data_IF_004931353254
#
_entry.id   IF_004931353254
#
_cell.length_a   1.000
_cell.length_b   1.000
_cell.length_c   1.000
_cell.angle_alpha   90.00
_cell.angle_beta   90.00
_cell.angle_gamma   90.00
#
_symmetry.space_group_name_H-M   'P 1'
#
loop_
_entity.id
_entity.type
_entity.pdbx_description
1 polymer ?
#
# COMPACT_ATOMS: atom_id res chain seq x y z
N UNK A 1 -29.30 19.53 -2.39
CA UNK A 1 -28.14 20.00 -1.78
C UNK A 1 -26.98 19.01 -3.01
N UNK A 2 -26.51 19.81 -3.25
CA UNK A 2 -25.30 19.29 -4.50
C UNK A 2 -24.51 18.61 -3.93
N UNK A 3 -24.12 17.31 -4.61
CA UNK A 3 -23.43 16.27 -4.03
C UNK A 3 -22.50 16.34 -4.99
N UNK A 4 -21.82 17.78 -5.56
CA UNK A 4 -20.35 17.99 -6.21
C UNK A 4 -19.30 19.02 -5.10
N UNK A 5 -19.20 18.80 -3.81
CA UNK A 5 -18.69 19.22 -3.45
C UNK A 5 -17.80 18.27 -2.46
N UNK A 6 -17.70 17.00 -2.93
CA UNK A 6 -16.82 15.33 -2.22
C UNK A 6 -16.37 14.88 -3.34
N UNK A 7 -15.00 14.31 -3.61
CA UNK A 7 -14.63 13.38 -4.30
C UNK A 7 -14.64 11.72 -3.52
N UNK A 8 -15.07 11.02 -4.12
CA UNK A 8 -14.71 9.11 -3.54
C UNK A 8 -13.27 9.05 -3.58
N UNK A 9 -12.85 8.66 -2.81
CA UNK A 9 -11.56 7.31 -2.66
C UNK A 9 -12.11 6.00 -3.04
N UNK A 10 -11.96 5.34 -3.94
CA UNK A 10 -11.85 4.18 -4.14
C UNK A 10 -10.53 3.56 -3.13
N UNK A 11 -10.59 1.94 -3.63
CA UNK A 11 -9.58 1.09 -2.47
C UNK A 11 -9.49 0.11 -3.35
N UNK A 12 -8.02 0.01 -4.10
CA UNK A 12 -8.01 -1.32 -4.50
C UNK A 12 -6.43 -2.50 -3.90
N UNK A 13 -7.23 -3.53 -3.40
CA UNK A 13 -5.84 -4.11 -2.94
C UNK A 13 -4.88 -4.05 -4.01
N UNK A 14 -3.70 -4.72 -3.68
CA UNK A 14 -2.73 -5.33 -5.11
C UNK A 14 -2.98 -6.11 -5.35
N UNK A 15 -3.36 -7.29 -4.23
CA UNK A 15 -3.57 -8.60 -4.88
C UNK A 15 -4.94 -9.04 -4.97
N UNK A 16 -5.37 -9.86 -5.87
CA UNK A 16 -6.54 -10.80 -5.74
C UNK A 16 -6.76 -12.05 -5.14
N UNK A 17 -7.77 -12.06 -4.56
CA UNK A 17 -8.14 -13.68 -3.53
C UNK A 17 -8.44 -14.60 -4.63
N UNK A 18 -7.49 -15.74 -3.98
CA UNK A 18 -7.28 -17.12 -5.10
C UNK A 18 -8.78 -17.60 -5.25
N UNK A 19 -9.40 -17.38 -4.82
CA UNK A 19 -11.00 -18.20 -5.03
C UNK A 19 -12.01 -16.65 -5.56
N UNK A 20 -11.20 -15.56 -6.45
CA UNK A 20 -11.99 -14.23 -7.06
C UNK A 20 -12.18 -14.80 -8.63
N UNK A 21 -12.66 -14.59 -8.68
CA UNK A 21 -13.38 -14.30 -10.19
C UNK A 21 -12.46 -13.73 -11.27
N UNK A 22 -11.28 -13.13 -10.19
CA UNK A 22 -9.80 -12.44 -11.42
C UNK A 22 -8.95 -13.47 -11.80
N UNK A 23 -8.48 -14.91 -10.65
CA UNK A 23 -7.86 -15.79 -10.54
C UNK A 23 -8.46 -16.69 -11.70
N UNK A 24 -9.96 -17.03 -11.55
CA UNK A 24 -10.20 -18.14 -12.68
C UNK A 24 -10.30 -18.07 -13.67
N UNK A 25 -10.68 -16.67 -14.05
CA UNK A 25 -10.98 -16.19 -15.21
C UNK A 25 -9.38 -15.53 -16.14
N UNK A 26 -8.50 -15.75 -15.67
CA UNK A 26 -6.97 -15.46 -15.76
C UNK A 26 -5.98 -16.03 -15.00
N UNK A 27 -6.19 -17.14 -14.80
CA UNK A 27 -5.06 -18.01 -13.90
C UNK A 27 -3.35 -18.00 -14.93
N UNK A 28 -3.20 -17.36 -16.27
CA UNK A 28 -2.19 -17.56 -16.49
C UNK A 28 -1.59 -16.45 -15.92
N UNK A 29 -1.54 -15.01 -15.47
CA UNK A 29 -1.82 -14.05 -14.60
C UNK A 29 -1.11 -14.24 -13.40
N UNK A 30 -0.97 -15.28 -12.60
CA UNK A 30 -0.81 -15.80 -11.19
C UNK A 30 0.42 -17.04 -11.41
N UNK A 31 1.29 -16.91 -10.50
CA UNK A 31 2.33 -18.17 -10.26
C UNK A 31 1.54 -18.96 -9.79
N UNK A 32 0.52 -20.02 -10.35
CA UNK A 32 -0.18 -21.13 -9.93
C UNK A 32 0.17 -22.30 -10.90
N UNK A 33 0.17 -23.20 -10.50
CA UNK A 33 0.65 -24.57 -10.84
C UNK A 33 -0.31 -24.99 -11.94
N UNK A 34 -0.74 -26.23 -12.22
CA UNK A 34 -1.22 -26.86 -13.16
C UNK A 34 -2.54 -27.16 -12.52
N UNK A 35 -2.50 -27.55 -11.45
CA UNK A 35 -3.60 -27.85 -9.85
C UNK A 35 -4.53 -26.67 -9.84
N UNK A 36 -4.49 -25.65 -10.65
CA UNK A 36 -4.48 -23.76 -9.94
C UNK A 36 -4.49 -23.41 -8.79
N UNK A 37 -3.13 -24.36 -7.86
CA UNK A 37 -2.49 -24.46 -6.41
C UNK A 37 -1.21 -23.16 -6.66
N UNK A 38 -1.30 -21.99 -5.66
CA UNK A 38 -0.55 -20.99 -5.73
C UNK A 38 0.89 -21.93 -5.00
N UNK A 39 2.04 -21.32 -5.34
CA UNK A 39 3.45 -22.60 -5.33
C UNK A 39 3.89 -21.54 -4.55
N UNK A 40 3.73 -19.81 -4.27
CA UNK A 40 3.95 -19.19 -3.58
C UNK A 40 2.81 -17.91 -3.43
N UNK A 41 2.84 -17.31 -2.35
CA UNK A 41 1.62 -16.58 -1.93
C UNK A 41 2.27 -14.81 -0.97
N UNK A 42 1.41 -14.49 -1.01
CA UNK A 42 1.96 -12.71 -0.69
C UNK A 42 1.76 -12.71 0.82
N UNK A 43 2.42 -11.88 1.26
CA UNK A 43 2.70 -11.45 2.70
C UNK A 43 3.86 -10.60 3.27
N UNK A 44 3.78 -10.22 4.17
CA UNK A 44 5.28 -9.23 4.73
C UNK A 44 6.08 -9.84 5.81
N UNK A 45 7.30 -10.12 6.09
CA UNK A 45 8.18 -10.42 6.37
C UNK A 45 7.68 -10.37 8.28
N UNK A 46 8.28 -10.98 9.38
CA UNK A 46 8.29 -10.45 10.82
C UNK A 46 9.00 -8.77 10.85
N UNK A 47 8.37 -7.80 11.73
CA UNK A 47 8.03 -6.66 11.77
C UNK A 47 7.70 -6.53 13.31
N UNK A 48 7.95 -5.04 13.73
CA UNK A 48 7.18 -4.55 15.12
C UNK A 48 6.08 -4.94 15.41
N UNK A 49 5.29 -5.07 14.80
CA UNK A 49 4.00 -5.06 14.68
C UNK A 49 3.62 -6.84 14.49
N UNK A 50 4.33 -7.68 14.06
CA UNK A 50 3.93 -8.81 13.93
C UNK A 50 5.05 -10.23 13.85
N UNK A 51 5.53 -10.13 14.72
CA UNK A 51 6.86 -11.14 15.00
C UNK A 51 6.90 -12.15 14.02
N UNK A 52 5.70 -12.91 13.45
CA UNK A 52 5.96 -13.76 12.73
C UNK A 52 5.77 -13.26 10.77
N UNK A 53 5.18 -12.16 11.12
CA UNK A 53 4.75 -11.37 9.33
C UNK A 53 3.63 -11.89 9.61
N UNK A 54 3.30 -11.43 8.40
CA UNK A 54 1.78 -11.58 7.67
C UNK A 54 1.66 -12.57 6.65
N UNK A 55 1.06 -13.37 6.78
CA UNK A 55 0.76 -14.62 5.99
C UNK A 55 -0.75 -14.07 5.20
N UNK A 56 -0.57 -13.41 4.11
CA UNK A 56 -1.81 -13.08 3.59
C UNK A 56 -2.66 -14.50 2.65
N UNK A 57 -1.69 -15.07 1.98
CA UNK A 57 -2.11 -16.34 1.34
C UNK A 57 -2.73 -15.76 -0.18
N UNK A 58 -2.52 -14.87 -0.50
CA UNK A 58 -3.19 -14.48 -2.12
C UNK A 58 -1.81 -15.07 -2.99
N UNK A 59 -2.16 -15.40 -4.11
CA UNK A 59 -1.80 -15.71 -4.93
C UNK A 59 -0.84 -14.35 -5.68
N UNK A 60 0.59 -14.53 -6.12
CA UNK A 60 1.22 -13.70 -6.58
C UNK A 60 1.33 -13.61 -8.16
N UNK A 61 1.70 -12.27 -8.56
CA UNK A 61 1.35 -12.16 -10.25
C UNK A 61 2.24 -12.78 -10.78
N UNK A 62 2.16 -13.37 -11.98
CA UNK A 62 3.28 -13.68 -13.15
C UNK A 62 3.60 -11.87 -13.87
N UNK A 63 4.20 -11.40 -13.59
CA UNK A 63 4.67 -9.96 -14.15
C UNK A 63 5.15 -10.42 -15.37
N UNK A 64 5.73 -11.06 -15.47
CA UNK A 64 6.61 -11.33 -16.88
C UNK A 64 5.44 -11.70 -18.38
N UNK A 65 4.27 -12.16 -17.55
CA UNK A 65 2.93 -13.12 -18.53
C UNK A 65 2.23 -11.55 -18.68
N UNK A 66 2.07 -11.26 -17.30
CA UNK A 66 1.77 -9.41 -17.33
C UNK A 66 2.16 -8.33 -18.34
N UNK A 67 3.50 -8.83 -18.32
CA UNK A 67 4.80 -7.80 -19.17
C UNK A 67 4.63 -8.23 -20.79
N UNK A 68 4.28 -9.03 -21.43
CA UNK A 68 3.90 -9.88 -22.20
C UNK A 68 2.34 -9.74 -23.11
N UNK A 69 1.70 -9.70 -21.78
CA UNK A 69 0.41 -9.10 -22.49
C UNK A 69 0.18 -7.68 -22.65
N UNK A 70 0.98 -6.61 -22.40
CA UNK A 70 0.87 -5.41 -21.98
C UNK A 70 0.49 -4.67 -20.91
N UNK A 71 0.32 -5.58 -20.11
CA UNK A 71 -0.21 -5.53 -18.69
C UNK A 71 -1.79 -5.24 -18.89
N UNK A 72 -2.46 -5.76 -19.41
CA UNK A 72 -4.03 -5.44 -20.23
C UNK A 72 -4.66 -5.46 -18.77
N UNK A 73 -4.80 -6.25 -17.71
CA UNK A 73 -5.43 -6.71 -16.60
C UNK A 73 -5.46 -5.88 -15.71
N UNK A 74 -4.09 -5.03 -15.25
CA UNK A 74 -3.94 -4.01 -14.70
C UNK A 74 -4.35 -2.64 -15.55
N UNK A 75 -4.38 -2.70 -16.95
CA UNK A 75 -4.90 -1.00 -17.06
C UNK A 75 -6.92 -1.50 -17.22
N UNK A 76 -7.40 -2.53 -17.59
CA UNK A 76 -8.76 -2.99 -17.44
C UNK A 76 -8.97 -1.98 -15.68
N UNK A 77 -8.26 -2.94 -14.96
CA UNK A 77 -8.61 -2.62 -13.04
C UNK A 77 -8.74 -1.39 -12.50
N UNK A 78 -7.53 -0.57 -13.16
CA UNK A 78 -7.41 0.84 -12.88
C UNK A 78 -8.33 2.00 -13.54
N UNK A 79 -8.57 1.73 -15.09
CA UNK A 79 -9.51 2.40 -15.65
C UNK A 79 -11.20 2.02 -15.56
N UNK A 80 -11.25 1.04 -15.20
CA UNK A 80 -12.76 0.78 -14.33
C UNK A 80 -12.86 1.27 -12.88
N UNK A 81 -11.70 1.26 -12.18
CA UNK A 81 -12.00 1.84 -10.62
C UNK A 81 -12.13 3.30 -11.43
N UNK A 82 -11.41 4.55 -12.14
CA UNK A 82 -11.41 5.61 -12.61
C UNK A 82 -12.87 5.94 -13.16
N UNK A 83 -13.81 4.84 -13.27
CA UNK A 83 -14.73 5.43 -13.91
C UNK A 83 -16.19 5.29 -12.72
N UNK A 84 -15.69 4.97 -11.62
CA UNK A 84 -16.05 4.83 -10.39
C UNK A 84 -16.11 5.52 -9.21
N UNK A 85 -14.82 6.00 -9.76
CA UNK A 85 -13.93 6.99 -8.13
C UNK A 85 -13.40 8.02 -8.91
N UNK A 86 -13.44 9.02 -8.04
CA UNK A 86 -12.32 10.50 -8.11
C UNK A 86 -11.04 10.12 -8.05
N UNK A 87 -10.57 9.61 -7.65
CA UNK A 87 -9.14 9.15 -6.85
C UNK A 87 -9.43 7.37 -6.78
N UNK A 88 -8.07 6.37 -6.64
CA UNK A 88 -7.76 5.24 -5.90
C UNK A 88 -7.08 5.52 -5.11
N UNK A 89 -7.02 4.60 -4.11
CA UNK A 89 -5.74 4.20 -3.06
C UNK A 89 -5.68 2.66 -3.67
N UNK A 90 -4.54 2.46 -4.22
CA UNK A 90 -3.54 1.30 -4.07
C UNK A 90 -2.80 0.56 -2.74
N UNK A 91 -3.89 -0.29 -2.40
CA UNK A 91 -3.05 -0.46 -1.05
C UNK A 91 -1.87 -1.55 -1.37
N UNK A 92 -1.06 -1.34 -0.21
CA UNK A 92 0.59 -1.87 -0.57
C UNK A 92 1.51 -2.18 -1.80
N UNK A 93 1.38 -0.05 -2.12
CA UNK A 93 2.13 0.03 -3.47
C UNK A 93 3.17 -0.35 -3.52
N UNK A 94 4.30 -0.45 -2.32
CA UNK A 94 5.42 -0.88 -2.82
C UNK A 94 5.86 -2.12 -3.47
N UNK A 95 4.53 -3.24 -3.66
CA UNK A 95 4.85 -4.42 -4.26
C UNK A 95 4.80 -4.04 -6.00
N UNK A 96 4.93 -3.21 -6.02
CA UNK A 96 5.19 -2.74 -7.65
C UNK A 96 6.71 -2.95 -7.61
N UNK A 97 7.05 -2.64 -6.31
CA UNK A 97 8.66 -2.11 -6.37
C UNK A 97 9.09 -3.56 -6.23
N UNK A 98 9.22 -4.12 -4.95
CA UNK A 98 9.59 -4.93 -4.57
C UNK A 98 8.49 -6.13 -3.39
N UNK A 99 7.81 -6.98 -3.72
CA UNK A 99 7.45 -8.09 -2.82
C UNK A 99 7.40 -9.26 -2.40
N UNK A 100 7.44 -9.56 -1.19
CA UNK A 100 7.65 -10.77 0.02
C UNK A 100 6.68 -11.57 -0.90
N UNK A 101 7.57 -13.08 -1.28
CA UNK A 101 7.22 -13.76 -1.47
C UNK A 101 7.65 -14.99 -0.47
N UNK A 102 6.15 -16.07 -0.30
CA UNK A 102 6.21 -17.03 1.02
C UNK A 102 5.88 -18.37 0.41
N UNK A 103 6.57 -19.39 0.92
CA UNK A 103 5.97 -20.63 0.28
C UNK A 103 4.81 -21.08 0.58
N UNK A 104 3.21 -21.69 -0.36
CA UNK A 104 2.66 -21.71 -0.01
C UNK A 104 1.89 -22.87 0.65
N UNK A 105 2.83 -23.59 0.92
CA UNK A 105 2.78 -24.42 2.49
C UNK A 105 2.87 -23.88 3.29
N UNK A 106 3.42 -22.67 4.00
CA UNK A 106 4.18 -22.15 4.69
C UNK A 106 2.98 -22.17 5.72
N UNK A 107 2.97 -22.08 7.30
CA UNK A 107 2.55 -21.65 8.67
C UNK A 107 2.39 -20.31 8.62
N UNK A 108 3.66 -19.25 8.75
CA UNK A 108 3.87 -17.93 9.02
C UNK A 108 4.31 -17.08 8.10
N UNK A 109 4.80 -15.97 8.28
CA UNK A 109 5.42 -15.26 6.98
C UNK A 109 7.26 -14.94 7.16
N UNK A 110 7.90 -16.12 8.33
CA UNK A 110 9.38 -15.75 8.54
C UNK A 110 10.22 -15.99 7.67
N UNK A 111 9.43 -16.94 6.63
CA UNK A 111 10.39 -17.55 6.10
C UNK A 111 10.01 -17.24 3.99
N UNK A 112 10.80 -16.35 3.44
CA UNK A 112 9.92 -15.78 1.92
C UNK A 112 11.53 -15.35 1.92
N UNK A 113 10.99 -14.63 0.83
CA UNK A 113 12.12 -13.87 -0.33
C UNK A 113 11.50 -12.84 -1.11
N UNK A 114 12.34 -11.27 -1.15
CA UNK A 114 11.80 -10.34 -1.63
C UNK A 114 12.32 -10.66 -2.98
N UNK A 115 11.27 -10.27 -3.50
CA UNK A 115 11.05 -10.22 -5.75
C UNK A 115 10.93 -8.96 -5.92
N UNK A 116 11.55 -8.61 -7.00
CA UNK A 116 11.15 -7.59 -7.76
C UNK A 116 9.64 -7.85 -8.52
N UNK A 117 9.20 -6.18 -8.70
CA UNK A 117 7.84 -6.17 -9.14
C UNK A 117 8.10 -5.64 -10.60
N UNK A 118 7.13 -4.89 -11.19
CA UNK A 118 6.93 -4.67 -12.59
C UNK A 118 7.57 -3.26 -12.94
N UNK A 119 7.67 -2.78 -11.59
CA UNK A 119 8.01 -0.88 -11.04
C UNK A 119 7.81 0.01 -12.49
N UNK A 120 7.88 0.92 -12.73
CA UNK A 120 7.92 2.05 -13.84
C UNK A 120 7.64 1.40 -15.33
N UNK A 121 7.78 0.44 -15.26
CA UNK A 121 7.39 -0.23 -16.62
C UNK A 121 6.16 -0.50 -16.84
N UNK A 122 5.29 -0.69 -15.64
CA UNK A 122 3.54 -0.86 -15.29
C UNK A 122 2.96 0.90 -15.48
N UNK A 123 3.48 1.59 -14.63
CA UNK A 123 3.04 2.94 -14.50
C UNK A 123 3.19 3.96 -15.88
N UNK A 124 4.37 3.52 -16.68
CA UNK A 124 4.89 4.22 -18.19
C UNK A 124 3.78 3.19 -19.33
N UNK A 125 3.37 1.78 -19.57
CA UNK A 125 2.11 1.86 -20.08
C UNK A 125 0.70 2.67 -19.37
N UNK A 126 0.61 2.92 -18.02
CA UNK A 126 -0.84 3.06 -17.31
C UNK A 126 -0.56 4.42 -17.94
N UNK A 127 0.06 5.30 -18.08
CA UNK A 127 0.44 6.79 -18.45
C UNK A 127 0.33 6.74 -20.35
N UNK A 128 0.58 5.85 -20.81
CA UNK A 128 0.49 5.79 -22.28
C UNK A 128 -0.73 5.34 -23.05
N UNK A 129 -1.54 4.51 -22.33
CA UNK A 129 -2.78 4.23 -22.35
C UNK A 129 -3.61 4.85 -21.70
N UNK A 130 -3.71 5.14 -20.64
CA UNK A 130 -4.92 5.85 -20.11
C UNK A 130 -4.58 7.14 -19.46
N UNK A 131 -3.84 7.85 -20.00
CA UNK A 131 -3.22 9.47 -19.40
C UNK A 131 -2.91 9.22 -18.10
N UNK A 132 -3.26 10.35 -17.44
CA UNK A 132 -3.21 10.88 -15.96
C UNK A 132 -3.89 10.15 -15.41
N UNK A 133 -4.03 9.72 -14.42
CA UNK A 133 -4.61 8.34 -13.34
C UNK A 133 -4.32 9.02 -12.03
N UNK A 134 -5.77 9.28 -11.19
CA UNK A 134 -5.42 10.15 -9.91
C UNK A 134 -5.64 8.90 -8.84
N UNK A 135 -4.17 8.65 -8.65
CA UNK A 135 -3.75 7.31 -7.93
C UNK A 135 -3.27 7.86 -6.29
N UNK A 136 -3.39 7.13 -5.43
CA UNK A 136 -2.94 7.47 -4.06
C UNK A 136 -2.04 6.02 -3.53
N UNK A 137 -0.87 6.22 -3.50
CA UNK A 137 0.24 5.13 -3.28
C UNK A 137 0.15 5.19 -1.36
N UNK A 138 -0.50 3.61 -1.41
CA UNK A 138 -0.16 3.64 0.32
C UNK A 138 1.06 2.96 0.33
N UNK A 139 2.12 3.79 1.37
CA UNK A 139 3.76 3.95 1.59
C UNK A 139 4.10 3.32 2.65
N UNK A 140 2.99 2.70 3.49
CA UNK A 140 3.14 3.08 5.18
C UNK A 140 4.32 1.20 5.27
N UNK A 141 4.94 1.34 6.52
CA UNK A 141 6.25 0.52 6.61
C UNK A 141 7.21 0.69 6.02
N UNK A 142 8.04 -0.52 6.44
CA UNK A 142 9.27 -0.61 5.73
C UNK A 142 9.43 0.08 4.26
N UNK A 143 9.52 0.93 3.89
CA UNK A 143 9.95 1.66 2.54
C UNK A 143 11.49 1.52 2.23
N UNK A 144 11.80 0.69 1.57
CA UNK A 144 13.13 0.73 0.88
C UNK A 144 13.22 1.96 -0.09
N UNK A 145 14.17 2.31 -0.83
CA UNK A 145 15.03 3.25 -1.07
C UNK A 145 14.59 3.54 -2.84
N UNK A 146 14.17 1.89 -3.41
CA UNK A 146 14.04 1.54 -4.43
C UNK A 146 12.55 2.06 -4.56
N UNK A 147 11.50 1.82 -3.52
CA UNK A 147 10.04 1.58 -3.38
C UNK A 147 9.90 3.57 -3.57
N UNK A 148 10.79 3.94 -2.57
CA UNK A 148 10.77 5.36 -2.03
C UNK A 148 10.64 6.23 -3.97
N UNK A 149 11.78 5.67 -4.32
CA UNK A 149 12.65 6.33 -6.12
C UNK A 149 10.91 6.11 -7.09
N UNK A 150 10.58 4.82 -6.76
CA UNK A 150 9.44 4.87 -7.83
C UNK A 150 8.14 5.16 -7.41
N UNK A 151 7.90 5.52 -5.73
CA UNK A 151 6.81 6.62 -5.59
C UNK A 151 6.97 7.64 -6.20
N UNK A 152 8.68 8.46 -6.40
CA UNK A 152 8.74 9.77 -6.80
C UNK A 152 8.74 9.85 -8.55
N UNK A 153 8.70 8.55 -9.15
CA UNK A 153 9.12 8.54 -10.30
C UNK A 153 7.39 8.24 -10.92
N UNK A 154 6.65 7.86 -10.02
CA UNK A 154 5.18 7.91 -10.61
C UNK A 154 4.53 9.13 -10.64
N UNK A 155 4.90 10.03 -9.58
CA UNK A 155 4.25 11.23 -8.94
C UNK A 155 3.33 11.30 -7.98
N UNK A 156 3.14 9.78 -7.42
CA UNK A 156 1.64 9.45 -6.64
C UNK A 156 2.11 10.20 -5.32
N UNK A 157 0.74 10.71 -4.53
CA UNK A 157 0.39 11.04 -3.28
C UNK A 157 0.93 9.70 -2.60
N UNK A 158 1.86 9.68 -1.86
CA UNK A 158 1.54 9.04 -0.64
C UNK A 158 1.16 9.25 0.97
N UNK A 159 1.02 8.32 1.58
CA UNK A 159 0.09 8.89 2.80
C UNK A 159 0.96 8.89 3.96
N UNK A 160 0.31 9.93 5.04
CA UNK A 160 0.55 10.30 6.52
C UNK A 160 -0.62 10.15 7.24
N UNK A 161 -0.24 9.32 8.57
CA UNK A 161 -1.19 8.71 9.08
C UNK A 161 -0.54 9.22 10.47
N UNK A 162 -1.19 10.32 10.99
CA UNK A 162 -0.66 11.03 12.32
C UNK A 162 -0.80 10.37 13.14
N UNK A 163 -1.20 9.36 13.75
CA UNK A 163 -0.89 8.24 14.73
C UNK A 163 0.38 7.56 15.03
N UNK A 164 0.92 7.17 13.90
CA UNK A 164 2.32 6.78 13.69
C UNK A 164 3.18 7.75 13.74
N UNK A 165 3.12 8.93 13.42
CA UNK A 165 4.00 9.82 13.93
C UNK A 165 4.28 10.04 15.41
N UNK A 166 3.72 9.38 16.47
CA UNK A 166 3.86 9.63 18.03
C UNK A 166 4.66 7.67 18.13
N UNK A 167 5.27 7.20 17.32
CA UNK A 167 5.82 5.64 17.57
C UNK A 167 7.80 6.39 17.78
N UNK A 168 8.39 5.46 18.16
CA UNK A 168 10.20 5.28 18.04
C UNK A 168 10.66 6.40 17.57
N UNK A 169 10.47 6.62 15.94
CA UNK A 169 11.41 8.01 15.59
C UNK A 169 11.23 9.29 15.58
N UNK A 170 10.23 9.27 16.96
CA UNK A 170 10.57 10.67 17.52
C UNK A 170 10.01 12.17 16.33
N UNK A 171 10.97 13.00 16.99
CA UNK A 171 10.44 14.18 16.44
C UNK A 171 10.63 13.83 14.02
N UNK A 172 11.60 13.01 14.24
CA UNK A 172 11.56 13.09 12.60
C UNK A 172 10.92 11.89 11.71
N UNK A 173 9.93 11.53 11.91
CA UNK A 173 8.77 10.67 12.10
C UNK A 173 8.24 11.90 10.55
N UNK A 174 8.18 10.64 9.35
CA UNK A 174 7.01 11.37 8.35
C UNK A 174 5.77 11.78 8.23
N UNK A 175 5.18 10.69 9.67
CA UNK A 175 4.37 10.90 9.89
C UNK A 175 3.74 12.18 10.93
N UNK A 176 4.61 12.83 10.98
CA UNK A 176 4.48 14.08 11.90
C UNK A 176 4.13 15.41 11.35
N UNK A 177 3.02 16.18 11.48
CA UNK A 177 2.77 17.32 10.37
C UNK A 177 3.74 18.25 10.02
N UNK A 178 4.81 18.56 10.86
CA UNK A 178 5.96 19.52 10.36
C UNK A 178 6.99 18.92 9.45
N UNK A 179 6.60 17.68 9.32
CA UNK A 179 7.70 17.17 8.03
C UNK A 179 6.78 16.45 7.32
N UNK A 180 5.61 17.13 6.49
CA UNK A 180 4.82 16.48 5.60
C UNK A 180 5.25 17.36 4.39
N UNK A 181 5.41 16.81 3.28
CA UNK A 181 5.49 17.37 1.88
C UNK A 181 4.27 17.27 1.37
N UNK A 182 4.26 18.09 0.59
CA UNK A 182 3.14 19.16 -0.43
C UNK A 182 2.51 17.76 -1.29
N UNK A 183 3.04 16.85 -1.68
CA UNK A 183 2.24 15.67 -2.50
C UNK A 183 2.12 14.73 -1.32
N UNK A 184 1.64 14.32 -0.38
CA UNK A 184 0.73 13.42 0.29
C UNK A 184 -0.46 13.83 0.43
N UNK A 185 -1.47 12.45 1.17
CA UNK A 185 -2.40 12.65 1.81
C UNK A 185 -2.45 12.47 2.95
N UNK A 186 -3.44 13.02 4.06
CA UNK A 186 -3.17 12.73 5.48
C UNK A 186 -4.12 12.41 6.25
N UNK A 187 -4.31 11.41 6.69
CA UNK A 187 -5.36 11.05 7.44
C UNK A 187 -4.92 11.15 8.98
N UNK A 188 -5.50 11.36 9.83
CA UNK A 188 -5.71 11.05 11.29
C UNK A 188 -5.41 9.55 11.86
N UNK A 189 -6.28 8.61 11.16
CA UNK A 189 -5.96 7.15 11.55
C UNK A 189 -7.03 6.71 10.06
N UNK A 190 -6.41 5.64 9.68
CA UNK A 190 -7.22 4.92 8.76
C UNK A 190 -8.47 3.77 8.79
N UNK A 191 -8.59 2.78 8.32
CA UNK A 191 -10.18 1.94 8.92
C UNK A 191 -9.12 0.82 9.62
N UNK A 192 -8.05 0.38 10.02
CA UNK A 192 -7.20 -0.40 10.45
C UNK A 192 -6.69 0.51 11.56
N UNK A 193 -7.28 1.49 12.05
CA UNK A 193 -6.89 2.51 13.44
C UNK A 193 -7.87 2.55 14.02
N UNK A 194 -7.75 2.97 15.22
CA UNK A 194 -8.75 3.86 16.32
C UNK A 194 -9.14 4.71 15.93
N UNK A 195 -10.41 5.30 16.10
CA UNK A 195 -10.24 6.59 16.09
C UNK A 195 -9.55 7.67 17.05
N UNK A 196 -9.06 8.24 16.56
CA UNK A 196 -8.23 9.75 16.89
C UNK A 196 -8.87 9.94 18.57
N UNK A 197 -10.30 9.75 19.25
CA UNK A 197 -10.10 10.00 20.41
C UNK A 197 -10.34 8.87 20.92
N UNK A 198 -10.59 7.11 19.99
CA UNK A 198 -10.08 6.20 21.02
C UNK A 198 -8.60 6.09 21.25
N UNK A 199 -8.00 6.26 20.36
CA UNK A 199 -6.35 6.26 20.23
C UNK A 199 -5.97 6.69 21.38
N UNK A 200 -6.00 8.32 21.63
CA UNK A 200 -5.99 8.79 22.34
C UNK A 200 -5.91 8.52 24.09
N UNK A 201 -7.38 7.96 24.51
CA UNK A 201 -7.39 6.90 25.28
C UNK A 201 -6.54 6.01 25.94
N UNK A 202 -6.13 5.16 24.62
CA UNK A 202 -5.20 4.15 24.88
C UNK A 202 -3.27 4.22 24.28
N UNK A 203 -3.61 5.52 24.12
CA UNK A 203 -1.89 5.90 23.85
C UNK A 203 -1.38 5.65 25.29
N UNK A 204 0.23 5.55 25.30
CA UNK A 204 0.54 5.24 26.46
C UNK A 204 1.45 6.68 26.60
N UNK A 205 1.61 6.87 27.93
CA UNK A 205 1.77 8.33 28.64
C UNK A 205 3.32 8.96 27.93
N UNK A 206 4.05 8.16 27.09
CA UNK A 206 4.99 8.69 26.03
C UNK A 206 4.68 9.25 25.12
N UNK A 207 3.56 8.62 24.07
CA UNK A 207 3.09 9.53 23.34
C UNK A 207 2.17 10.77 23.28
N UNK A 208 1.72 10.82 24.63
CA UNK A 208 1.34 11.93 24.97
C UNK A 208 1.93 12.90 25.40
N UNK A 209 2.78 12.84 26.22
CA UNK A 209 4.16 13.43 26.49
C UNK A 209 4.55 14.44 25.61
N UNK A 210 5.12 13.39 23.83
CA UNK A 210 5.61 14.39 22.92
C UNK A 210 4.53 15.13 22.24
N UNK A 211 3.22 14.96 22.63
CA UNK A 211 2.71 15.87 22.51
C UNK A 211 2.44 17.09 22.64
N UNK A 212 2.49 17.06 24.13
CA UNK A 212 1.85 18.26 25.25
C UNK A 212 3.79 18.85 25.16
N UNK A 213 5.05 18.44 24.55
CA UNK A 213 6.10 19.04 25.03
C UNK A 213 6.51 20.11 24.30
N UNK A 214 6.04 19.56 23.27
CA UNK A 214 5.90 20.57 21.73
C UNK A 214 5.36 21.79 21.80
N UNK A 215 4.07 21.53 22.41
CA UNK A 215 2.96 22.77 22.43
C UNK A 215 3.60 23.86 23.78
N UNK A 216 4.71 23.71 24.61
CA UNK A 216 4.50 24.02 25.74
C UNK A 216 6.34 25.06 25.33
N UNK A 217 7.24 24.30 24.53
CA UNK A 217 8.39 25.30 23.73
C UNK A 217 8.17 26.69 23.08
N UNK A 218 6.95 26.32 22.19
CA UNK A 218 6.50 28.07 21.29
C UNK A 218 6.17 29.08 22.07
N UNK A 219 6.49 28.81 23.64
CA UNK A 219 5.77 29.96 24.32
C UNK A 219 6.92 30.94 24.97
N UNK A 220 8.17 30.98 24.85
CA UNK A 220 9.24 31.51 25.26
C UNK A 220 9.53 32.61 24.02
#
# INVERSE_FOLDING_TARGET
MCIRDRSIIGDIPIYAAMDSADVWVNPKLFTIDISLRPTLVAGVPPDYFSPTGQLWGNPLYDWDAMERDGYNWWLSRIDHAMKLYDMVRIDHFRAFDTYYAIPADATTAEYGEWKKGPGMKLFDTVREKLGDVNIIAEDLGDIFDSVKKLLSDTGFPGMRVLQFGFNSEGKDSIHLCHNYVNNCVAYTGTHDNDTIMGWLKSADAKACLLYTSDAADDSL
#
